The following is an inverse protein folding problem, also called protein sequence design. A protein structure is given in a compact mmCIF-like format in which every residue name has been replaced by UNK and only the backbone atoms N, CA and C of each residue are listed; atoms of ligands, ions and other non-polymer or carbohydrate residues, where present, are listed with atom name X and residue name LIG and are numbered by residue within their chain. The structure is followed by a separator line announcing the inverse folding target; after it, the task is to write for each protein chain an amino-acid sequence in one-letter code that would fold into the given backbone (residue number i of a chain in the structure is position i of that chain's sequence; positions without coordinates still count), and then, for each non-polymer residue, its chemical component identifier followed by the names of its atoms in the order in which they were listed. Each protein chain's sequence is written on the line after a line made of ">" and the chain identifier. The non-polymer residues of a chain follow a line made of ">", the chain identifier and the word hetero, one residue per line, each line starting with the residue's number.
data_IF_038294122693
#
_entry.id   IF_038294122693
#
_cell.length_a   1.000
_cell.length_b   1.000
_cell.length_c   1.000
_cell.angle_alpha   90.00
_cell.angle_beta   90.00
_cell.angle_gamma   90.00
#
_symmetry.space_group_name_H-M   'P 1'
#
loop_
_entity.id
_entity.type
_entity.pdbx_description
1 polymer ?
#
# COMPACT_ATOMS: atom_id res chain seq x y z
N UNK A 1 31.04 27.40 -42.93
CA UNK A 1 29.72 27.91 -42.00
C UNK A 1 28.31 27.58 -42.48
N UNK A 2 28.15 25.94 -42.00
CA UNK A 2 27.63 26.17 -40.59
C UNK A 2 25.83 25.43 -41.08
N UNK A 3 25.58 24.81 -41.41
CA UNK A 3 23.84 24.69 -42.08
C UNK A 3 23.79 22.93 -41.71
N UNK A 4 23.97 22.26 -40.39
CA UNK A 4 24.14 21.07 -39.76
C UNK A 4 23.34 21.41 -38.31
N UNK A 5 22.10 20.53 -38.55
CA UNK A 5 21.41 20.93 -36.75
C UNK A 5 20.44 21.70 -36.39
N UNK A 6 19.39 21.40 -37.75
CA UNK A 6 17.98 21.53 -37.32
C UNK A 6 16.56 20.68 -37.57
N UNK A 7 17.43 19.96 -37.49
CA UNK A 7 16.38 18.39 -37.30
C UNK A 7 17.20 17.78 -35.50
N UNK A 8 15.72 17.33 -35.21
CA UNK A 8 16.10 16.62 -33.71
C UNK A 8 16.16 17.27 -32.04
N UNK A 9 15.30 18.06 -31.79
CA UNK A 9 14.95 18.40 -30.86
C UNK A 9 13.13 18.65 -30.66
N UNK A 10 12.16 18.08 -31.03
CA UNK A 10 10.72 17.78 -31.12
C UNK A 10 10.78 16.44 -31.01
N UNK A 11 11.16 15.53 -30.89
CA UNK A 11 10.63 14.25 -30.86
C UNK A 11 11.17 13.87 -29.04
N UNK A 12 11.69 14.14 -28.53
CA UNK A 12 11.99 13.66 -27.25
C UNK A 12 11.03 13.82 -26.23
N UNK A 13 10.48 15.01 -26.54
CA UNK A 13 9.48 15.81 -25.10
C UNK A 13 7.90 15.36 -24.97
N UNK A 14 7.84 14.00 -26.07
CA UNK A 14 6.74 13.30 -25.70
C UNK A 14 6.50 11.71 -25.69
N UNK A 15 7.70 11.78 -24.52
CA UNK A 15 7.57 10.24 -23.88
C UNK A 15 7.77 10.26 -22.97
N UNK A 16 7.29 11.61 -22.15
CA UNK A 16 7.37 11.64 -20.65
C UNK A 16 5.82 11.61 -19.57
N UNK A 17 5.19 11.42 -20.31
CA UNK A 17 3.66 11.02 -19.82
C UNK A 17 3.59 9.53 -20.25
N UNK A 18 3.40 8.94 -18.67
CA UNK A 18 2.87 7.60 -18.40
C UNK A 18 4.44 7.00 -18.79
N UNK A 19 5.42 7.33 -17.30
CA UNK A 19 6.17 6.03 -16.72
C UNK A 19 4.21 5.54 -15.98
N UNK A 20 3.98 4.24 -16.03
CA UNK A 20 3.12 3.48 -15.06
C UNK A 20 3.60 3.95 -13.83
N UNK A 21 2.87 4.62 -12.75
CA UNK A 21 2.92 4.18 -11.24
C UNK A 21 4.29 2.88 -10.81
N UNK A 22 5.10 3.49 -9.57
CA UNK A 22 6.01 2.57 -9.61
C UNK A 22 5.62 1.25 -9.50
N UNK A 23 5.75 0.45 -10.37
CA UNK A 23 5.56 -1.04 -10.59
C UNK A 23 4.97 -1.35 -9.26
N UNK A 24 4.08 -1.55 -8.79
CA UNK A 24 3.86 -1.86 -7.05
C UNK A 24 4.78 -3.12 -6.53
N UNK A 25 5.43 -2.53 -5.92
CA UNK A 25 6.63 -4.03 -6.22
C UNK A 25 6.04 -4.83 -4.81
N UNK A 26 6.66 -5.88 -4.90
CA UNK A 26 6.06 -7.24 -4.05
C UNK A 26 6.80 -6.60 -2.91
N UNK A 27 7.85 -5.88 -2.74
CA UNK A 27 8.35 -5.83 -1.34
C UNK A 27 7.39 -4.57 -0.97
N UNK A 28 7.22 -3.82 -1.49
CA UNK A 28 5.88 -2.41 -1.71
C UNK A 28 4.83 -3.17 -0.16
N UNK A 29 4.17 -4.38 -1.01
CA UNK A 29 3.08 -4.91 -0.76
C UNK A 29 3.25 -5.56 0.49
N UNK A 30 4.55 -6.48 0.79
CA UNK A 30 5.36 -6.80 1.76
C UNK A 30 5.11 -5.90 3.33
N UNK A 31 6.03 -5.03 2.66
CA UNK A 31 5.90 -3.93 3.62
C UNK A 31 4.90 -3.30 4.16
N UNK A 32 3.73 -3.08 3.26
CA UNK A 32 2.20 -2.73 3.63
C UNK A 32 1.36 -3.48 4.78
N UNK A 33 1.95 -4.86 4.26
CA UNK A 33 0.99 -5.90 5.11
C UNK A 33 1.66 -5.62 6.55
N UNK A 34 3.21 -6.21 6.72
CA UNK A 34 3.96 -5.98 8.03
C UNK A 34 3.46 -4.67 8.68
N UNK A 35 3.30 -3.14 8.26
CA UNK A 35 3.08 -2.20 8.74
C UNK A 35 1.40 -2.21 9.63
N UNK A 36 0.70 -3.04 8.79
CA UNK A 36 -0.58 -3.45 8.90
C UNK A 36 -0.94 -4.34 9.89
N UNK A 37 -0.19 -5.09 9.91
CA UNK A 37 -0.14 -6.08 11.30
C UNK A 37 0.22 -5.61 12.53
N UNK A 38 1.34 -4.40 12.65
CA UNK A 38 1.85 -3.62 13.54
C UNK A 38 0.50 -3.02 13.97
N UNK A 39 0.00 -2.03 13.20
CA UNK A 39 -1.27 -1.02 13.29
C UNK A 39 -2.20 -2.01 14.27
N UNK A 40 -2.84 -3.42 13.68
CA UNK A 40 -3.52 -4.34 14.02
C UNK A 40 -3.48 -5.28 15.59
N UNK A 41 -1.80 -5.22 15.72
CA UNK A 41 -1.81 -5.43 16.96
C UNK A 41 -1.40 -4.17 18.08
N UNK A 42 -1.63 -3.69 17.75
CA UNK A 42 -1.58 -2.24 18.56
C UNK A 42 -2.59 -2.60 19.85
N UNK A 43 -2.74 -2.57 20.94
CA UNK A 43 -3.52 -2.91 22.15
C UNK A 43 -4.74 -1.57 22.17
N UNK A 44 -4.84 -1.01 21.47
CA UNK A 44 -5.95 0.10 20.82
C UNK A 44 -6.26 -0.02 19.83
N UNK A 45 -6.02 -1.10 19.08
CA UNK A 45 -6.56 -0.91 17.98
C UNK A 45 -8.29 -1.15 17.98
N UNK A 46 -8.54 -1.74 18.31
CA UNK A 46 -10.59 -2.49 18.45
C UNK A 46 -10.77 -0.97 19.01
N UNK A 47 -10.16 -0.09 19.88
CA UNK A 47 -10.84 1.17 20.56
C UNK A 47 -10.62 2.42 19.38
N UNK A 48 -9.93 2.47 18.44
CA UNK A 48 -9.33 3.22 17.48
C UNK A 48 -10.69 2.63 16.30
N UNK A 49 -10.53 1.63 15.67
CA UNK A 49 -10.94 1.14 14.30
C UNK A 49 -12.67 1.25 14.59
N UNK A 50 -13.05 1.17 16.12
CA UNK A 50 -14.83 1.14 16.32
C UNK A 50 -15.20 2.55 16.42
N UNK A 51 -14.38 3.45 17.32
CA UNK A 51 -15.29 4.43 17.85
C UNK A 51 -14.70 5.55 17.20
N UNK A 52 -13.28 5.36 16.84
CA UNK A 52 -12.49 6.42 15.95
C UNK A 52 -12.75 5.95 14.59
N UNK A 53 -13.08 5.29 13.65
CA UNK A 53 -13.05 5.19 11.98
C UNK A 53 -12.30 6.03 11.39
N UNK A 54 -12.64 7.52 11.16
CA UNK A 54 -11.76 8.40 10.87
C UNK A 54 -10.15 8.36 11.08
N UNK A 55 -9.97 8.29 12.55
CA UNK A 55 -8.34 8.15 13.22
C UNK A 55 -8.28 6.77 12.46
N UNK A 56 -8.51 5.46 12.27
CA UNK A 56 -8.18 4.86 11.76
C UNK A 56 -7.67 4.43 10.04
N UNK A 57 -8.70 5.08 9.41
CA UNK A 57 -8.35 4.63 8.23
C UNK A 57 -7.41 5.94 8.18
N UNK A 58 -6.82 6.91 8.47
CA UNK A 58 -5.89 7.81 8.69
C UNK A 58 -4.61 7.13 8.73
N UNK A 59 -4.59 6.62 9.88
CA UNK A 59 -3.26 5.64 10.26
C UNK A 59 -2.92 4.62 9.17
N UNK A 60 -4.38 3.80 8.98
CA UNK A 60 -3.94 2.78 7.37
C UNK A 60 -3.43 3.69 6.79
N UNK A 61 -3.77 4.82 6.15
CA UNK A 61 -3.42 5.28 5.01
C UNK A 61 -1.98 5.99 5.54
N UNK A 62 -1.40 6.03 6.57
CA UNK A 62 -0.45 6.50 6.91
C UNK A 62 0.83 5.21 6.68
N UNK A 63 -0.01 4.10 6.88
CA UNK A 63 0.90 2.70 6.37
C UNK A 63 0.98 2.45 5.44
N UNK A 64 -0.04 2.73 4.27
CA UNK A 64 0.42 2.29 2.90
C UNK A 64 1.43 3.52 2.46
N UNK A 65 1.51 4.93 2.95
CA UNK A 65 2.48 5.89 2.63
C UNK A 65 3.46 5.56 2.70
N UNK A 66 3.79 4.55 4.33
CA UNK A 66 4.95 4.47 5.12
C UNK A 66 5.76 3.46 3.71
N UNK A 67 4.82 2.42 3.15
CA UNK A 67 5.44 1.57 2.28
C UNK A 67 5.39 1.70 1.08
N UNK A 68 5.09 3.14 0.39
CA UNK A 68 5.39 3.83 -0.82
C UNK A 68 3.97 4.26 -1.56
N UNK A 69 2.93 3.77 -0.78
CA UNK A 69 1.48 3.76 -2.19
C UNK A 69 1.25 5.18 -1.41
N UNK A 70 -0.11 5.66 -1.97
CA UNK A 70 -0.46 7.19 -2.57
C UNK A 70 -1.56 7.32 -1.13
N UNK A 71 -2.18 5.95 -1.01
CA UNK A 71 -3.05 5.45 -0.21
C UNK A 71 -3.34 3.81 0.02
N UNK A 72 -4.14 3.59 1.06
CA UNK A 72 -4.28 1.97 1.67
C UNK A 72 -5.20 1.51 0.61
N UNK A 73 -6.03 2.14 -0.29
CA UNK A 73 -7.13 1.66 -1.50
C UNK A 73 -5.90 1.13 -2.99
N UNK A 74 -5.21 2.20 -2.68
CA UNK A 74 -4.10 1.94 -3.83
C UNK A 74 -2.81 0.72 -3.35
N UNK A 75 -2.86 0.58 -2.08
CA UNK A 75 -1.85 -0.55 -1.51
C UNK A 75 -2.52 -1.90 -1.08
N UNK A 76 -3.83 -2.16 -1.24
CA UNK A 76 -4.94 -3.13 -1.69
C UNK A 76 -5.07 -3.24 -2.99
N UNK A 77 -5.06 -2.49 -4.24
CA UNK A 77 -5.27 -3.14 -5.29
C UNK A 77 -3.91 -3.31 -5.73
N UNK A 78 -2.96 -3.21 -5.53
CA UNK A 78 -1.82 -3.28 -5.98
C UNK A 78 -1.24 -4.86 -5.09
N UNK A 79 -2.19 -4.95 -4.46
CA UNK A 79 -1.68 -6.79 -3.13
C UNK A 79 -2.55 -7.47 -3.86
N UNK A 80 -3.77 -7.58 -5.07
CA UNK A 80 -4.33 -8.24 -5.36
C UNK A 80 -3.57 -8.86 -6.77
N UNK A 81 -2.63 -8.21 -7.44
CA UNK A 81 -1.91 -8.68 -8.26
C UNK A 81 -0.50 -10.13 -7.61
N UNK A 82 -0.52 -9.71 -6.14
CA UNK A 82 0.12 -10.70 -5.54
C UNK A 82 -0.59 -11.43 -4.55
N UNK A 83 -2.00 -11.91 -4.84
CA UNK A 83 -2.61 -12.89 -3.90
C UNK A 83 -2.25 -14.05 -3.88
N UNK A 84 -1.51 -14.69 -4.81
CA UNK A 84 -0.98 -16.15 -5.06
C UNK A 84 0.42 -16.02 -4.48
N UNK A 85 1.02 -15.07 -4.08
CA UNK A 85 2.36 -15.28 -3.31
C UNK A 85 2.18 -15.55 -2.08
N UNK A 86 2.61 -16.57 -1.66
CA UNK A 86 2.82 -17.60 -0.52
C UNK A 86 3.06 -16.86 0.69
N UNK A 87 3.98 -15.59 0.52
CA UNK A 87 4.48 -14.82 1.32
C UNK A 87 3.54 -13.57 1.91
N UNK A 88 2.84 -12.62 0.63
CA UNK A 88 1.83 -11.94 0.80
C UNK A 88 0.52 -12.65 1.40
N UNK A 89 0.10 -13.96 0.71
CA UNK A 89 -0.73 -14.81 1.56
C UNK A 89 -0.53 -15.29 2.74
N UNK A 90 0.65 -15.17 3.56
CA UNK A 90 0.87 -16.15 5.00
C UNK A 90 0.94 -14.35 5.77
N UNK A 91 0.91 -13.17 5.44
CA UNK A 91 0.81 -11.81 5.76
C UNK A 91 -0.65 -11.62 6.13
N UNK A 92 -1.44 -11.61 5.12
CA UNK A 92 -2.98 -11.57 4.96
C UNK A 92 -3.30 -12.02 6.18
N UNK A 93 -3.25 -13.44 6.48
CA UNK A 93 -3.77 -14.47 7.03
C UNK A 93 -3.58 -14.16 8.64
N UNK A 94 -2.21 -13.66 8.61
CA UNK A 94 -1.54 -13.28 10.12
C UNK A 94 -2.08 -12.08 10.74
N UNK A 95 -2.66 -11.03 9.84
CA UNK A 95 -3.52 -9.94 10.10
C UNK A 95 -5.00 -10.02 10.42
N UNK A 96 -5.23 -11.07 9.55
CA UNK A 96 -6.72 -11.34 9.97
C UNK A 96 -6.70 -11.92 11.05
N UNK A 97 -6.07 -13.10 11.66
CA UNK A 97 -5.82 -14.07 12.81
C UNK A 97 -5.67 -13.11 13.83
N UNK A 98 -4.70 -11.77 13.93
CA UNK A 98 -4.91 -10.60 14.63
C UNK A 98 -6.13 -10.03 15.08
N UNK A 99 -6.44 -9.77 13.98
CA UNK A 99 -8.12 -8.71 14.00
C UNK A 99 -8.79 -9.37 14.82
N UNK A 100 -9.24 -11.08 14.48
CA UNK A 100 -10.23 -11.71 15.50
C UNK A 100 -9.51 -12.24 16.95
N UNK A 101 -8.88 -12.04 16.91
CA UNK A 101 -7.89 -12.28 18.32
C UNK A 101 -8.09 -10.85 19.09
N UNK A 102 -8.19 -9.77 18.69
CA UNK A 102 -8.21 -8.20 19.44
C UNK A 102 -9.47 -8.58 19.61
N UNK A 103 -10.59 -8.79 18.76
CA UNK A 103 -12.26 -8.92 18.72
C UNK A 103 -12.64 -9.76 19.55
N UNK A 104 -11.94 -10.51 19.43
CA UNK A 104 -12.63 -11.58 20.67
C UNK A 104 -13.06 -11.37 22.28
N UNK A 105 -12.70 -10.57 22.96
CA UNK A 105 -13.01 -10.15 24.28
C UNK A 105 -14.48 -9.63 23.28
N UNK A 106 -14.79 -9.09 22.68
CA UNK A 106 -16.07 -8.17 22.32
C UNK A 106 -16.93 -9.05 21.60
N UNK A 107 -16.99 -10.45 21.33
CA UNK A 107 -17.91 -11.12 20.68
C UNK A 107 -18.86 -11.72 21.68
N UNK A 108 -19.90 -10.93 22.20
CA UNK A 108 -21.06 -11.38 22.80
C UNK A 108 -21.96 -12.38 22.41
#
# INVERSE_FOLDING_TARGET
>A
MNAVRTAVILTVLALAAALPADAASKDAVVKFYQGYLELVSASNFVALSRDTPEAYDDKFDEVAKAAGFENSADALAAAEAYAADSQVSALKQSVADMILQQYRPYRE
#
